data_IF_360076069256
#
_entry.id   IF_360076069256
#
_cell.length_a   1.000
_cell.length_b   1.000
_cell.length_c   1.000
_cell.angle_alpha   90.00
_cell.angle_beta   90.00
_cell.angle_gamma   90.00
#
_symmetry.space_group_name_H-M   'P 1'
#
loop_
_entity.id
_entity.type
_entity.pdbx_description
1 polymer ?
#
# COMPACT_ATOMS: atom_id res chain seq x y z
N UNK A 1 4.57 4.62 20.39
CA UNK A 1 3.87 4.56 19.54
C UNK A 1 3.88 3.27 19.07
N UNK A 2 2.20 2.93 19.04
CA UNK A 2 2.34 1.41 18.58
C UNK A 2 1.89 1.87 16.65
N UNK A 3 3.31 0.78 16.11
CA UNK A 3 3.16 0.45 14.66
C UNK A 3 1.86 -0.01 13.99
N UNK A 4 1.09 0.49 13.12
CA UNK A 4 0.08 -0.64 12.71
C UNK A 4 0.70 -1.24 11.65
N UNK A 5 0.52 -1.75 11.01
CA UNK A 5 1.14 -2.81 9.80
C UNK A 5 0.01 -2.99 9.10
N UNK A 6 -0.10 -3.13 7.54
CA UNK A 6 -1.16 -2.84 6.66
C UNK A 6 -0.77 -3.88 5.77
N UNK A 7 -1.41 -4.59 5.20
CA UNK A 7 -1.41 -6.00 4.45
C UNK A 7 -1.19 -5.47 3.26
N UNK A 8 -2.39 -4.21 2.92
CA UNK A 8 -3.08 -3.84 1.56
C UNK A 8 -3.50 -2.70 1.96
N UNK A 9 -3.96 -2.18 0.29
CA UNK A 9 -4.74 -0.88 -0.13
C UNK A 9 -6.43 -1.32 -0.31
N UNK A 10 -7.06 -1.26 0.30
CA UNK A 10 -8.72 -1.51 0.04
C UNK A 10 -9.33 -1.07 -1.23
N UNK A 11 -9.32 0.40 -0.99
CA UNK A 11 -9.12 1.34 -1.73
C UNK A 11 -8.31 2.50 -2.50
N UNK A 12 -8.26 3.07 -3.47
CA UNK A 12 -7.68 4.73 -3.63
C UNK A 12 -8.48 5.20 -4.48
N UNK A 13 -8.91 6.61 -4.01
CA UNK A 13 -10.30 7.90 -4.90
C UNK A 13 -9.39 8.76 -4.02
N UNK A 14 -9.67 9.63 -5.65
CA UNK A 14 -9.06 11.20 -5.66
C UNK A 14 -10.10 11.98 -5.57
N UNK A 15 -10.61 12.89 -4.82
CA UNK A 15 -11.39 13.70 -4.25
C UNK A 15 -11.19 15.15 -3.99
N UNK A 16 -11.47 16.50 -4.72
CA UNK A 16 -10.60 17.43 -4.70
C UNK A 16 -9.37 17.49 -4.45
N UNK A 17 -8.65 17.15 -5.12
CA UNK A 17 -7.09 17.26 -5.25
C UNK A 17 -6.22 16.20 -4.42
N UNK A 18 -7.42 15.86 -3.31
CA UNK A 18 -6.36 14.99 -2.15
C UNK A 18 -6.44 13.44 -2.68
N UNK A 19 -5.53 12.68 -2.65
CA UNK A 19 -5.75 11.07 -2.58
C UNK A 19 -6.16 10.07 -1.40
N UNK A 20 -7.27 9.67 -1.25
CA UNK A 20 -7.78 8.86 -0.17
C UNK A 20 -7.03 7.35 -0.17
N UNK A 21 -6.12 7.10 0.62
CA UNK A 21 -6.08 5.04 0.51
C UNK A 21 -6.17 4.79 1.74
N UNK A 22 -7.37 3.96 1.76
CA UNK A 22 -8.27 2.90 2.63
C UNK A 22 -7.33 2.00 2.69
N UNK A 23 -6.29 1.43 3.95
CA UNK A 23 -5.49 0.42 4.24
C UNK A 23 -5.98 -0.30 4.89
N UNK A 24 -5.89 -1.86 4.62
CA UNK A 24 -6.42 -2.72 5.48
C UNK A 24 -5.29 -3.76 5.85
N UNK A 25 -5.61 -4.94 6.65
CA UNK A 25 -5.17 -5.45 6.71
C UNK A 25 -5.99 -7.25 6.49
N UNK A 26 -5.35 -8.36 6.02
CA UNK A 26 -5.79 -9.84 5.63
C UNK A 26 -5.49 -10.63 7.13
N UNK A 27 -6.95 -11.24 7.49
CA UNK A 27 -7.01 -11.64 8.92
C UNK A 27 -6.49 -13.44 8.72
N UNK A 28 -7.24 -13.48 7.47
CA UNK A 28 -7.15 -15.06 7.00
C UNK A 28 -7.75 -15.13 5.41
N UNK A 29 -6.48 -16.31 5.31
CA UNK A 29 -7.34 -16.66 3.69
C UNK A 29 -7.52 -17.84 4.10
N UNK A 30 -8.92 -18.56 3.00
CA UNK A 30 -9.34 -19.68 3.41
C UNK A 30 -9.22 -19.77 1.90
N UNK A 31 -8.86 -21.56 1.39
CA UNK A 31 -9.20 -21.59 -0.05
C UNK A 31 -10.54 -21.78 -0.48
N UNK A 32 -11.09 -21.03 -1.53
CA UNK A 32 -12.85 -21.21 -2.30
C UNK A 32 -13.35 -19.63 -1.37
N UNK A 33 -12.97 -18.87 -0.30
CA UNK A 33 -13.46 -18.04 -0.19
C UNK A 33 -12.75 -16.29 -0.15
N UNK A 34 -13.41 -15.77 0.01
CA UNK A 34 -12.40 -14.20 -0.22
C UNK A 34 -11.98 -14.23 1.08
N UNK A 35 -10.87 -13.57 1.02
CA UNK A 35 -10.22 -13.01 2.44
C UNK A 35 -10.94 -12.11 3.48
N UNK A 36 -10.48 -12.27 4.69
CA UNK A 36 -11.42 -11.79 5.66
C UNK A 36 -10.31 -10.45 5.61
N UNK A 37 -10.81 -9.26 5.29
CA UNK A 37 -10.07 -8.00 5.94
C UNK A 37 -10.81 -6.77 6.57
N UNK A 38 -9.78 -6.35 7.18
CA UNK A 38 -9.73 -5.33 8.26
C UNK A 38 -9.30 -3.88 7.92
N UNK A 39 -10.14 -3.09 7.69
CA UNK A 39 -9.68 -1.95 7.78
C UNK A 39 -8.75 -1.43 8.91
N UNK A 40 -7.67 -0.82 8.90
CA UNK A 40 -6.46 -0.21 10.15
C UNK A 40 -6.22 1.19 9.30
N UNK A 41 -6.61 1.31 8.67
CA UNK A 41 -6.77 3.43 8.35
C UNK A 41 -6.98 4.12 7.47
N UNK A 42 -6.85 5.18 7.66
CA UNK A 42 -7.15 5.43 5.97
C UNK A 42 -5.54 6.70 5.92
N UNK A 43 -5.36 7.16 4.75
CA UNK A 43 -4.18 7.96 4.41
C UNK A 43 -5.30 9.13 3.37
N UNK A 44 -4.54 10.31 3.72
CA UNK A 44 -4.77 11.70 2.59
C UNK A 44 -4.04 12.21 2.72
N UNK A 45 -3.73 11.98 1.15
CA UNK A 45 -2.44 12.39 0.30
C UNK A 45 -3.05 13.50 -0.61
N UNK A 46 -1.99 14.61 -0.32
CA UNK A 46 -2.11 15.46 -1.55
C UNK A 46 -1.72 15.32 -3.26
N UNK A 47 -1.69 15.58 -3.63
CA UNK A 47 -1.29 15.23 -5.47
C UNK A 47 0.15 15.20 -5.18
N UNK A 48 0.67 16.21 -4.94
CA UNK A 48 2.28 16.70 -4.52
C UNK A 48 3.19 15.31 -3.69
N UNK A 49 2.03 15.12 -2.37
CA UNK A 49 2.67 14.18 -1.67
C UNK A 49 2.73 12.61 -2.17
N UNK A 50 1.74 12.45 -3.24
CA UNK A 50 1.58 11.26 -3.51
C UNK A 50 2.62 11.03 -5.00
N UNK A 51 2.91 11.70 -5.53
CA UNK A 51 3.79 11.90 -6.52
C UNK A 51 5.23 11.59 -5.62
N UNK A 52 5.74 12.41 -4.76
CA UNK A 52 6.54 12.34 -3.78
C UNK A 52 6.42 10.80 -3.36
N UNK A 53 5.89 10.20 -2.56
CA UNK A 53 5.52 8.92 -2.01
C UNK A 53 5.95 7.69 -3.03
N UNK A 54 5.19 7.97 -4.64
CA UNK A 54 5.61 7.27 -5.49
C UNK A 54 6.69 7.30 -5.64
N UNK A 55 7.77 8.34 -5.77
CA UNK A 55 9.01 8.07 -5.76
C UNK A 55 9.92 7.26 -5.46
N UNK A 56 9.78 7.56 -3.91
CA UNK A 56 10.43 7.26 -2.70
C UNK A 56 10.24 5.56 -2.73
N UNK A 57 8.70 4.43 -2.92
CA UNK A 57 8.31 3.93 -3.04
C UNK A 57 9.38 2.68 -4.40
N UNK A 58 9.42 3.84 -5.80
CA UNK A 58 9.81 3.10 -6.68
C UNK A 58 11.87 3.33 -6.51
N UNK A 59 12.08 3.67 -5.67
CA UNK A 59 13.54 4.05 -5.49
C UNK A 59 14.20 2.69 -4.16
N UNK A 60 12.76 2.81 -3.30
CA UNK A 60 13.57 1.42 -2.74
C UNK A 60 13.05 -0.20 -3.06
N UNK A 61 12.19 -0.29 -3.56
CA UNK A 61 11.99 -1.33 -4.73
C UNK A 61 12.85 -2.21 -5.57
N UNK A 62 13.62 -0.60 -6.22
CA UNK A 62 14.17 -0.82 -7.46
C UNK A 62 16.21 -1.22 -6.56
N UNK A 63 16.04 -0.64 -4.96
CA UNK A 63 16.96 -1.26 -4.33
C UNK A 63 16.85 -3.08 -3.75
N UNK A 64 15.49 -2.93 -3.28
CA UNK A 64 15.35 -4.44 -3.31
C UNK A 64 15.61 -5.50 -4.30
N UNK A 65 15.60 -4.90 -5.37
CA UNK A 65 15.99 -5.53 -6.71
C UNK A 65 16.90 -5.87 -6.96
N UNK A 66 18.05 -4.69 -6.48
CA UNK A 66 19.59 -4.58 -7.26
C UNK A 66 19.95 -5.60 -5.79
N UNK A 67 19.16 -5.64 -4.72
CA UNK A 67 20.19 -6.60 -3.06
C UNK A 67 20.11 -8.04 -3.61
N UNK A 68 18.81 -7.90 -4.65
CA UNK A 68 18.18 -9.75 -4.79
C UNK A 68 17.78 -10.07 -4.19
N UNK A 69 16.71 -9.51 -3.02
CA UNK A 69 15.69 -9.59 -2.32
C UNK A 69 13.93 -9.79 -3.00
N UNK A 70 13.85 -8.71 -4.26
CA UNK A 70 12.81 -8.68 -5.42
C UNK A 70 13.25 -9.20 -6.32
N UNK A 71 12.22 -9.99 -7.33
CA UNK A 71 12.85 -10.48 -8.69
C UNK A 71 11.31 -9.55 -9.03
N UNK A 72 11.83 -8.80 -10.34
CA UNK A 72 11.18 -8.22 -11.04
C UNK A 72 10.80 -9.22 -12.25
N UNK A 73 9.18 -9.16 -12.00
CA UNK A 73 8.74 -10.45 -13.70
C UNK A 73 7.84 -8.60 -13.92
N UNK A 74 8.67 -8.52 -15.53
CA UNK A 74 8.47 -7.58 -16.51
C UNK A 74 6.83 -7.85 -16.55
#
# INVERSE_FOLDING_TARGET
MQTTYADGIANMILVDGVVRVDLMNVTSVEQGKEPNTHSVGTLALSLPALIRIHDQFGKMIDKMVSDGILTKNQ
#
